data_IF_323309263527
#
_entry.id   IF_323309263527
#
_cell.length_a   1.000
_cell.length_b   1.000
_cell.length_c   1.000
_cell.angle_alpha   90.00
_cell.angle_beta   90.00
_cell.angle_gamma   90.00
#
_symmetry.space_group_name_H-M   'P 1'
#
loop_
_entity.id
_entity.type
_entity.pdbx_description
1 polymer ?
#
# COMPACT_ATOMS: atom_id res chain seq x y z
N UNK A 1 8.05 16.87 12.58
CA UNK A 1 8.58 15.51 12.43
C UNK A 1 7.34 14.77 11.08
N UNK A 2 7.30 14.59 9.89
CA UNK A 2 6.06 13.96 9.48
C UNK A 2 6.27 12.01 9.55
N UNK A 3 6.97 11.48 10.77
CA UNK A 3 6.90 10.08 11.01
C UNK A 3 5.70 9.60 11.51
N UNK A 4 5.10 8.71 10.58
CA UNK A 4 3.61 8.24 10.55
C UNK A 4 4.12 6.94 12.26
N UNK A 5 5.36 6.21 11.69
CA UNK A 5 5.56 4.99 12.87
C UNK A 5 7.05 4.91 11.97
N UNK A 6 7.98 4.15 13.25
CA UNK A 6 9.43 4.32 13.46
C UNK A 6 9.79 2.83 14.18
N UNK A 7 10.58 2.13 13.82
CA UNK A 7 11.38 0.99 14.44
C UNK A 7 12.52 0.30 13.31
N UNK A 8 13.61 0.17 14.59
CA UNK A 8 15.12 0.31 14.33
C UNK A 8 16.05 0.74 12.56
N UNK A 9 15.87 1.94 12.73
CA UNK A 9 16.14 2.76 11.52
C UNK A 9 15.28 2.52 10.49
N UNK A 10 14.06 1.81 10.43
CA UNK A 10 12.80 2.06 9.42
C UNK A 10 11.85 2.96 10.17
N UNK A 11 11.74 4.19 9.05
CA UNK A 11 10.29 4.91 8.96
C UNK A 11 9.81 5.02 7.82
N UNK A 12 8.26 5.38 8.36
CA UNK A 12 7.32 5.60 7.64
C UNK A 12 6.84 7.17 7.84
N UNK A 13 7.20 7.55 7.02
CA UNK A 13 6.91 8.88 6.93
C UNK A 13 5.39 9.50 5.28
N UNK A 14 4.97 10.65 5.88
CA UNK A 14 3.82 11.06 5.11
C UNK A 14 4.63 12.09 3.94
N UNK A 15 4.46 11.22 3.07
CA UNK A 15 4.75 11.62 1.86
C UNK A 15 4.52 13.17 1.78
N UNK A 16 5.18 14.17 0.78
CA UNK A 16 5.48 15.44 0.84
C UNK A 16 5.33 16.32 -0.15
N UNK A 17 4.25 17.18 -0.51
CA UNK A 17 3.82 17.68 -1.82
C UNK A 17 5.54 18.55 -1.93
N UNK A 18 6.35 17.91 -2.84
CA UNK A 18 7.81 18.12 -3.50
C UNK A 18 8.29 17.23 -4.30
N UNK A 19 8.48 17.52 -4.92
CA UNK A 19 9.12 17.29 -6.73
C UNK A 19 10.30 15.87 -6.53
N UNK A 20 10.74 15.88 -5.07
CA UNK A 20 11.51 14.99 -4.77
C UNK A 20 10.88 13.62 -4.46
N UNK A 21 9.60 13.38 -3.70
CA UNK A 21 8.69 11.78 -3.34
C UNK A 21 8.06 11.59 -4.28
N UNK A 22 7.84 13.04 -5.61
CA UNK A 22 7.26 12.35 -6.50
C UNK A 22 7.91 11.78 -7.65
N UNK A 23 9.06 12.10 -8.01
CA UNK A 23 10.23 11.30 -8.60
C UNK A 23 10.51 10.17 -8.01
N UNK A 24 10.11 9.81 -7.00
CA UNK A 24 10.46 8.53 -6.19
C UNK A 24 9.51 8.00 -6.44
N UNK A 25 7.84 8.15 -7.01
CA UNK A 25 6.78 7.47 -7.58
C UNK A 25 7.06 6.77 -8.54
N UNK A 26 7.87 7.88 -9.79
CA UNK A 26 7.71 7.83 -10.89
C UNK A 26 8.50 6.56 -11.00
N UNK A 27 9.95 6.80 -10.58
CA UNK A 27 10.66 5.37 -10.78
C UNK A 27 10.23 4.46 -10.16
N UNK A 28 9.82 4.30 -9.02
CA UNK A 28 9.20 3.13 -8.76
C UNK A 28 8.80 2.43 -9.26
N UNK A 29 7.32 2.86 -9.86
CA UNK A 29 6.33 2.30 -10.05
C UNK A 29 6.30 1.71 -11.76
N UNK A 30 7.24 2.68 -11.64
CA UNK A 30 8.24 2.13 -13.60
C UNK A 30 8.65 1.22 -13.34
N UNK A 31 9.37 0.47 -12.13
CA UNK A 31 10.33 -0.85 -11.99
C UNK A 31 9.79 -1.62 -12.38
N UNK A 32 10.11 -2.47 -13.05
CA UNK A 32 9.81 -4.02 -13.86
C UNK A 32 9.61 -4.91 -12.49
N UNK A 33 9.93 -5.00 -11.27
CA UNK A 33 9.41 -5.38 -9.93
C UNK A 33 7.86 -4.99 -9.38
N UNK A 34 7.87 -3.47 -9.46
CA UNK A 34 6.75 -3.20 -8.75
C UNK A 34 5.49 -3.63 -9.92
N UNK A 35 5.52 -3.20 -10.73
CA UNK A 35 4.79 -3.02 -11.75
C UNK A 35 3.96 -4.45 -12.37
N UNK A 36 5.00 -5.77 -12.15
CA UNK A 36 4.63 -7.28 -11.74
C UNK A 36 3.33 -7.15 -11.23
N UNK A 37 2.77 -5.94 -10.24
CA UNK A 37 1.93 -6.50 -9.63
C UNK A 37 1.13 -5.17 -9.01
N UNK A 38 1.63 -4.14 -9.71
CA UNK A 38 0.70 -2.23 -9.22
C UNK A 38 0.27 -1.78 -10.61
N UNK A 39 -0.66 -1.69 -11.02
CA UNK A 39 -1.01 -1.06 -12.39
C UNK A 39 -0.20 -1.33 -13.44
N UNK A 40 -0.44 -2.82 -13.66
CA UNK A 40 0.07 -3.65 -14.89
C UNK A 40 -0.44 -3.00 -16.39
N UNK A 41 -1.37 -2.48 -16.39
CA UNK A 41 -2.39 -1.73 -17.65
C UNK A 41 -2.01 -0.24 -18.17
N UNK A 42 -1.68 0.02 -16.85
CA UNK A 42 -1.20 1.43 -17.39
C UNK A 42 -0.05 2.14 -17.76
N UNK A 43 -0.05 2.89 -18.81
CA UNK A 43 1.26 3.33 -19.51
C UNK A 43 2.44 3.93 -18.12
N UNK A 44 3.67 3.95 -18.66
CA UNK A 44 4.68 4.97 -17.91
C UNK A 44 3.71 5.92 -16.75
N UNK A 45 3.98 6.40 -15.64
CA UNK A 45 3.95 7.13 -14.87
C UNK A 45 5.01 8.03 -14.87
N UNK A 46 4.11 9.57 -15.20
CA UNK A 46 5.10 10.69 -15.56
C UNK A 46 5.21 11.40 -14.55
N UNK A 47 6.00 12.50 -14.08
CA UNK A 47 5.55 13.83 -13.01
C UNK A 47 4.69 14.18 -12.87
N UNK A 48 4.29 14.27 -14.12
CA UNK A 48 2.76 15.15 -14.33
C UNK A 48 1.49 14.42 -13.31
N UNK A 49 1.76 13.24 -14.11
CA UNK A 49 0.41 11.93 -13.79
C UNK A 49 0.98 11.95 -12.09
N UNK A 50 1.98 11.49 -11.79
CA UNK A 50 2.34 11.30 -10.43
C UNK A 50 1.99 12.59 -9.13
N UNK A 51 2.04 13.69 -9.61
CA UNK A 51 1.65 14.80 -9.09
C UNK A 51 0.31 14.87 -8.77
N UNK A 52 -0.45 14.77 -10.17
CA UNK A 52 -2.06 14.26 -10.33
C UNK A 52 -2.38 13.50 -9.05
N UNK A 53 -1.43 12.51 -9.25
CA UNK A 53 -2.50 11.05 -8.30
C UNK A 53 -2.51 11.36 -6.83
N UNK A 54 -1.13 11.49 -6.26
CA UNK A 54 -0.16 11.56 -5.11
C UNK A 54 -0.59 12.56 -3.84
N UNK A 55 -0.75 14.48 -5.05
CA UNK A 55 -1.07 15.44 -4.26
C UNK A 55 -2.07 15.29 -3.18
N UNK A 56 -3.04 14.83 -3.42
CA UNK A 56 -4.41 15.10 -2.86
C UNK A 56 -3.70 14.12 -1.26
N UNK A 57 -3.13 13.45 -1.42
CA UNK A 57 -2.94 12.43 -0.32
C UNK A 57 -2.07 12.93 0.22
N UNK A 58 -0.95 13.89 0.14
CA UNK A 58 -0.58 14.83 1.34
C UNK A 58 -0.98 15.68 1.94
N UNK A 59 -2.65 15.73 1.79
CA UNK A 59 -3.16 16.55 2.52
C UNK A 59 -3.33 15.63 4.07
N UNK A 60 -3.46 16.88 5.03
CA UNK A 60 -3.81 15.73 6.54
C UNK A 60 -5.48 15.33 6.28
N UNK A 61 -6.28 15.90 5.86
CA UNK A 61 -7.41 15.47 5.59
C UNK A 61 -8.06 14.33 4.30
N UNK A 62 -7.04 14.09 3.67
CA UNK A 62 -7.61 13.31 2.54
C UNK A 62 -8.05 11.94 3.27
N UNK A 63 -8.72 11.43 2.11
CA UNK A 63 -9.49 10.09 2.40
C UNK A 63 -8.43 8.79 2.26
N UNK A 64 -7.04 9.55 1.57
CA UNK A 64 -6.17 8.12 1.70
C UNK A 64 -4.97 8.74 2.06
N UNK A 65 -3.70 7.85 2.84
CA UNK A 65 -2.44 8.81 3.12
C UNK A 65 -1.35 7.86 2.65
N UNK A 66 -0.46 9.31 1.31
CA UNK A 66 0.54 8.47 1.37
C UNK A 66 1.38 8.55 1.93
N UNK A 67 2.18 7.47 1.74
CA UNK A 67 3.57 7.57 2.95
C UNK A 67 4.70 6.74 1.96
N UNK A 68 5.87 7.20 2.42
CA UNK A 68 7.73 6.85 1.88
C UNK A 68 8.15 6.30 2.82
N UNK A 69 8.17 5.09 2.84
CA UNK A 69 9.09 4.27 3.78
C UNK A 69 10.64 4.23 3.66
N UNK A 70 11.41 4.91 4.76
CA UNK A 70 12.49 4.87 4.70
C UNK A 70 13.43 3.80 5.52
N UNK A 71 14.62 3.70 4.99
CA UNK A 71 15.78 2.71 5.47
C UNK A 71 16.91 3.06 6.06
N UNK A 72 17.16 3.61 7.42
CA UNK A 72 18.55 4.51 8.06
C UNK A 72 18.78 5.93 7.16
N UNK A 73 17.24 6.20 7.00
CA UNK A 73 17.00 7.51 6.49
C UNK A 73 17.05 7.50 4.59
N UNK A 74 17.17 7.11 4.33
CA UNK A 74 17.15 6.26 2.92
C UNK A 74 15.87 5.96 2.05
N UNK A 75 14.99 6.88 1.22
CA UNK A 75 13.57 6.36 0.31
C UNK A 75 13.85 4.72 -0.01
N UNK A 76 13.27 3.83 0.51
CA UNK A 76 13.14 2.67 -0.30
C UNK A 76 11.91 1.69 -0.29
N UNK A 77 11.06 2.65 -0.28
CA UNK A 77 9.57 1.94 -0.96
C UNK A 77 8.49 2.98 -0.48
N UNK A 78 7.20 2.58 -0.74
CA UNK A 78 6.05 3.31 -0.89
C UNK A 78 4.94 2.62 0.31
N UNK A 79 4.30 2.95 1.07
CA UNK A 79 2.69 2.38 1.85
C UNK A 79 1.23 3.72 1.46
N UNK A 80 0.62 3.32 1.51
CA UNK A 80 -0.74 4.24 1.92
C UNK A 80 -1.70 3.11 2.92
N UNK A 81 -2.83 4.37 3.37
CA UNK A 81 -3.36 3.38 4.14
C UNK A 81 -4.88 4.30 4.37
N UNK A 82 -5.83 3.44 4.24
CA UNK A 82 -7.15 4.56 3.80
C UNK A 82 -8.18 3.76 5.28
N UNK A 83 -9.29 4.58 5.22
CA UNK A 83 -10.63 3.45 5.96
C UNK A 83 -11.66 3.09 4.94
N UNK A 84 -11.64 1.75 4.67
CA UNK A 84 -12.62 1.44 3.87
C UNK A 84 -14.04 2.11 3.61
N UNK A 85 -14.63 2.49 4.29
CA UNK A 85 -15.71 3.70 4.37
C UNK A 85 -15.83 4.59 3.29
N UNK A 86 -14.47 4.87 3.01
CA UNK A 86 -14.53 6.01 1.87
C UNK A 86 -14.42 5.44 0.83
N UNK A 87 -14.35 4.41 0.31
CA UNK A 87 -14.31 3.23 -1.21
C UNK A 87 -15.43 2.56 -1.04
N UNK A 88 -16.59 3.04 -0.78
CA UNK A 88 -17.80 2.25 -1.16
C UNK A 88 -18.08 1.60 -2.88
N UNK A 89 -17.30 2.52 -3.56
CA UNK A 89 -17.87 2.39 -4.73
C UNK A 89 -16.40 0.87 -4.89
N UNK A 90 -15.70 1.01 -4.83
CA UNK A 90 -14.51 0.19 -4.94
C UNK A 90 -14.96 -1.08 -4.11
N UNK A 91 -15.43 -1.55 -2.99
CA UNK A 91 -16.06 -2.20 -2.42
C UNK A 91 -17.55 -2.96 -2.87
N UNK A 92 -18.03 -2.63 -3.83
CA UNK A 92 -19.04 -2.97 -4.51
C UNK A 92 -18.63 -3.00 -6.07
N UNK A 93 -17.26 -2.95 -6.49
CA UNK A 93 -17.43 -3.06 -7.56
C UNK A 93 -16.68 -4.85 -7.14
N UNK A 94 -16.19 -4.91 -6.18
CA UNK A 94 -15.56 -6.04 -5.66
C UNK A 94 -16.33 -7.35 -4.58
N UNK A 95 -18.00 -6.93 -4.95
CA UNK A 95 -18.86 -7.49 -4.30
C UNK A 95 -18.60 -7.73 -2.96
N UNK A 96 -18.28 -7.00 -2.22
CA UNK A 96 -17.53 -7.21 -0.63
C UNK A 96 -18.31 -5.81 0.11
N UNK A 97 -18.35 -6.16 1.31
CA UNK A 97 -19.18 -5.40 2.07
C UNK A 97 -18.14 -5.60 3.64
N UNK A 98 -17.30 -4.32 4.23
CA UNK A 98 -16.64 -4.60 5.15
C UNK A 98 -17.60 -3.50 6.37
N UNK A 99 -16.83 -4.20 7.85
CA UNK A 99 -17.67 -3.48 8.94
C UNK A 99 -16.96 -1.91 9.02
N UNK A 100 -17.85 -0.91 9.63
CA UNK A 100 -16.78 0.52 9.96
C UNK A 100 -16.14 0.43 10.70
N UNK A 101 -15.03 1.57 10.61
CA UNK A 101 -13.99 0.75 11.60
C UNK A 101 -12.31 0.29 10.43
N UNK A 102 -12.65 -0.55 9.04
CA UNK A 102 -11.83 -1.79 8.64
C UNK A 102 -11.21 -0.11 8.05
N UNK A 103 -9.66 -0.61 8.14
CA UNK A 103 -8.63 0.35 7.44
C UNK A 103 -8.08 -0.54 6.19
N UNK A 104 -7.97 -0.34 5.07
CA UNK A 104 -7.07 -0.55 3.87
C UNK A 104 -6.08 -0.30 4.04
N UNK A 105 -4.84 -0.79 3.61
CA UNK A 105 -3.24 -0.61 3.27
C UNK A 105 -3.05 -1.28 1.43
N UNK A 106 -1.59 -0.62 0.93
CA UNK A 106 -0.99 -0.76 -0.46
C UNK A 106 0.24 -0.53 0.55
N UNK A 107 1.41 -1.67 -0.09
CA UNK A 107 2.50 -1.57 0.02
C UNK A 107 3.72 -2.21 -1.20
N UNK A 108 4.29 -0.77 -1.58
CA UNK A 108 5.53 -1.93 -2.72
C UNK A 108 6.95 -1.41 -1.90
N UNK A 109 7.97 -2.56 -1.69
CA UNK A 109 9.78 -1.86 -1.71
C UNK A 109 9.85 -1.58 -2.77
N UNK A 110 10.26 -0.06 -3.32
CA UNK A 110 10.83 0.67 -4.85
C UNK A 110 12.42 -0.21 -5.26
N UNK A 111 13.24 -0.34 -4.17
CA UNK A 111 14.40 -0.45 -4.52
C UNK A 111 14.30 -1.82 -4.57
N UNK A 112 14.79 -2.48 -5.79
CA UNK A 112 15.13 -3.73 -6.31
C UNK A 112 15.93 -4.80 -5.23
N UNK A 113 17.40 -4.61 -4.70
CA UNK A 113 18.19 -4.80 -4.48
C UNK A 113 17.52 -5.03 -2.38
N UNK A 114 16.85 -4.34 -2.26
CA UNK A 114 15.87 -4.66 -0.87
C UNK A 114 14.80 -5.24 -0.95
N UNK A 115 14.21 -5.81 -1.96
CA UNK A 115 13.18 -6.52 -2.05
C UNK A 115 13.74 -7.96 -1.47
N UNK A 116 12.76 -8.95 -0.37
CA UNK A 116 13.22 -10.17 0.15
C UNK A 116 13.96 -10.39 0.98
N UNK A 117 14.66 -9.00 1.85
CA UNK A 117 15.19 -8.72 3.02
C UNK A 117 14.07 -8.36 4.28
N UNK A 118 13.10 -8.75 4.31
CA UNK A 118 11.83 -8.68 5.45
C UNK A 118 11.38 -6.90 5.57
N UNK A 119 11.62 -6.05 5.14
CA UNK A 119 11.46 -4.86 5.07
C UNK A 119 10.25 -4.31 4.96
N UNK A 120 9.72 -4.96 3.50
CA UNK A 120 7.93 -5.16 3.49
C UNK A 120 7.24 -5.62 5.01
N UNK A 121 7.49 -6.76 4.99
CA UNK A 121 7.17 -6.85 6.33
C UNK A 121 6.83 -6.27 7.80
N UNK A 122 8.38 -5.80 7.72
CA UNK A 122 9.07 -4.85 8.79
C UNK A 122 7.48 -3.62 8.84
N UNK A 123 7.23 -2.68 7.63
CA UNK A 123 6.90 -1.91 7.25
C UNK A 123 5.09 -2.24 7.40
N UNK A 124 4.71 -3.19 7.07
CA UNK A 124 3.47 -3.72 7.49
C UNK A 124 2.96 -3.54 9.02
N UNK A 125 3.87 -4.81 9.88
CA UNK A 125 3.80 -4.65 11.08
C UNK A 125 3.70 -3.24 11.54
N UNK A 126 4.35 -2.14 11.11
CA UNK A 126 4.71 -0.86 11.89
C UNK A 126 2.77 -0.41 11.61
N UNK A 127 2.61 -0.18 10.20
CA UNK A 127 1.47 0.84 9.87
C UNK A 127 0.48 0.21 10.71
N UNK A 128 -0.01 -1.66 10.46
CA UNK A 128 -0.73 -2.22 11.73
C UNK A 128 -0.99 -1.70 12.62
N UNK A 129 0.26 -1.46 13.57
CA UNK A 129 0.18 -1.09 14.66
C UNK A 129 -0.26 0.34 14.86
N UNK A 130 0.50 0.72 14.21
CA UNK A 130 -0.36 2.84 14.00
C UNK A 130 -1.47 2.73 13.85
N UNK A 131 -2.02 2.31 12.65
CA UNK A 131 -3.33 1.86 12.26
C UNK A 131 -4.47 1.43 13.79
N UNK A 132 -4.11 0.67 14.29
CA UNK A 132 -5.03 0.08 15.33
C UNK A 132 -4.42 1.20 16.82
N UNK A 133 -3.27 1.61 16.81
CA UNK A 133 -3.24 2.60 18.37
C UNK A 133 -3.67 3.87 17.75
N UNK A 134 -3.21 4.83 16.96
CA UNK A 134 -3.94 5.94 16.62
C UNK A 134 -4.90 6.61 16.10
N UNK A 135 -5.28 5.24 15.23
CA UNK A 135 -6.75 5.22 14.10
C UNK A 135 -7.66 4.54 14.87
N UNK A 136 -8.00 3.50 15.90
CA UNK A 136 -8.34 2.78 16.28
C UNK A 136 -9.12 1.77 15.28
N UNK A 137 -8.13 1.53 14.10
CA UNK A 137 -8.47 0.36 13.11
C UNK A 137 -9.09 -1.16 14.11
N UNK A 138 -10.31 -1.18 13.80
CA UNK A 138 -11.03 -2.62 14.48
C UNK A 138 -10.33 -4.04 13.43
N UNK A 139 -10.20 -3.51 12.54
CA UNK A 139 -9.17 -4.39 11.54
C UNK A 139 -8.35 -4.03 10.20
N UNK A 140 -7.42 -4.58 10.36
CA UNK A 140 -6.85 -3.85 8.74
C UNK A 140 -7.14 -4.92 7.59
N UNK A 141 -7.77 -4.48 6.18
CA UNK A 141 -7.87 -6.10 5.64
C UNK A 141 -7.39 -5.02 3.99
N UNK A 142 -6.53 -5.89 3.17
CA UNK A 142 -5.82 -5.89 1.43
C UNK A 142 -6.70 -6.87 0.85
N UNK A 143 -6.48 -6.34 -0.59
CA UNK A 143 -6.70 -7.42 -1.34
C UNK A 143 -4.62 -7.61 -1.99
N UNK A 144 -4.74 -9.03 -2.47
CA UNK A 144 -3.65 -9.38 -3.39
C UNK A 144 -3.47 -10.79 -4.13
N UNK A 145 -2.83 -10.43 -5.28
CA UNK A 145 -3.18 -11.60 -6.15
C UNK A 145 -2.60 -12.47 -5.50
N UNK A 146 -3.13 -13.87 -6.68
CA UNK A 146 -2.99 -15.37 -5.60
C UNK A 146 -1.68 -15.66 -6.08
N UNK A 147 -0.77 -14.82 -7.32
CA UNK A 147 0.23 -15.49 -7.63
C UNK A 147 1.73 -14.52 -6.94
N UNK A 148 0.84 -13.85 -6.34
CA UNK A 148 1.92 -12.62 -5.36
C UNK A 148 2.32 -13.01 -4.21
N UNK A 149 3.29 -14.40 -4.22
CA UNK A 149 3.28 -15.28 -3.34
C UNK A 149 4.33 -14.60 -2.50
N UNK A 150 5.46 -14.04 -2.56
CA UNK A 150 6.29 -13.10 -1.88
C UNK A 150 5.35 -11.66 -0.95
N UNK A 151 4.49 -10.91 -1.28
CA UNK A 151 3.34 -10.19 -0.70
C UNK A 151 2.62 -11.06 0.10
N UNK A 152 1.63 -12.13 -0.54
CA UNK A 152 1.30 -13.22 0.50
C UNK A 152 1.51 -13.44 1.84
N UNK A 153 3.07 -13.89 1.69
CA UNK A 153 4.03 -14.41 2.80
C UNK A 153 4.63 -13.13 3.97
N UNK A 154 4.88 -12.34 3.33
CA UNK A 154 5.14 -10.85 4.16
C UNK A 154 3.46 -10.62 4.96
N UNK A 155 2.41 -10.37 4.57
CA UNK A 155 0.86 -10.06 4.95
C UNK A 155 1.20 -11.18 6.06
N UNK A 156 1.11 -12.71 5.91
CA UNK A 156 0.89 -14.11 6.56
C UNK A 156 1.94 -13.47 7.79
N UNK A 157 3.07 -13.61 7.74
CA UNK A 157 4.35 -12.98 8.88
C UNK A 157 4.06 -11.84 9.59
N UNK A 158 3.36 -10.53 9.07
CA UNK A 158 3.01 -9.33 10.04
C UNK A 158 1.20 -10.48 10.16
N UNK A 159 0.61 -10.93 10.43
CA UNK A 159 -0.76 -11.68 11.33
C UNK A 159 -1.99 -11.19 10.27
N UNK A 160 -1.60 -11.47 8.76
CA UNK A 160 -2.64 -11.40 8.20
C UNK A 160 -3.46 -12.69 8.07
N UNK A 161 -4.44 -13.16 8.13
CA UNK A 161 -5.23 -14.31 7.32
C UNK A 161 -6.15 -14.28 6.40
N UNK A 162 -5.94 -15.07 5.53
CA UNK A 162 -6.56 -15.24 4.40
C UNK A 162 -8.08 -15.92 4.90
N UNK A 163 -9.07 -14.80 3.92
CA UNK A 163 -10.89 -14.97 4.66
C UNK A 163 -11.62 -15.54 3.00
N UNK A 164 -10.85 -15.47 2.09
CA UNK A 164 -11.74 -15.73 0.68
C UNK A 164 -10.77 -14.87 -0.64
N UNK A 165 -11.57 -15.19 -1.87
CA UNK A 165 -11.31 -14.89 -2.99
C UNK A 165 -11.77 -13.44 -3.43
N UNK A 166 -11.45 -12.73 -3.90
CA UNK A 166 -12.19 -11.77 -4.83
C UNK A 166 -11.31 -11.20 -6.08
N UNK A 167 -12.27 -10.55 -6.94
CA UNK A 167 -12.11 -10.07 -7.73
C UNK A 167 -11.54 -8.81 -7.76
N UNK A 168 -10.56 -8.37 -7.98
CA UNK A 168 -9.24 -7.26 -7.75
C UNK A 168 -10.51 -5.76 -9.12
N UNK A 169 -10.53 -4.72 -8.29
CA UNK A 169 -10.85 -3.86 -9.54
C UNK A 169 -9.87 -2.81 -10.51
N UNK A 170 -9.20 -3.35 -10.09
CA UNK A 170 -7.94 -3.41 -11.42
C UNK A 170 -7.65 -4.21 -12.36
N UNK A 171 -7.26 -4.05 -13.58
CA UNK A 171 -6.98 -5.02 -14.66
C UNK A 171 -5.30 -5.45 -14.84
N UNK A 172 -4.90 -6.85 -14.97
CA UNK A 172 -3.84 -7.45 -15.84
C UNK A 172 -4.14 -8.29 -17.00
N UNK A 173 -3.52 -7.69 -18.04
CA UNK A 173 -3.29 -7.85 -19.33
C UNK A 173 -5.44 -7.88 -20.09
N UNK A 174 -6.12 -7.16 -19.30
CA UNK A 174 -7.55 -6.30 -19.62
C UNK A 174 -8.47 -7.15 -18.88
N UNK A 175 -7.75 -8.08 -18.09
CA UNK A 175 -8.34 -8.85 -16.96
C UNK A 175 -8.41 -8.60 -15.70
N UNK A 176 -9.59 -8.57 -14.70
CA UNK A 176 -9.50 -8.52 -13.47
C UNK A 176 -8.80 -9.76 -12.68
N UNK A 177 -7.57 -9.81 -12.04
CA UNK A 177 -6.88 -10.66 -11.12
C UNK A 177 -7.81 -10.96 -10.11
N UNK A 178 -7.73 -12.40 -10.26
CA UNK A 178 -8.14 -13.00 -8.53
C UNK A 178 -7.11 -12.41 -7.51
N UNK A 179 -7.84 -11.95 -6.53
CA UNK A 179 -6.92 -11.55 -5.16
C UNK A 179 -7.39 -12.52 -4.39
N UNK A 180 -6.13 -12.75 -3.09
CA UNK A 180 -6.66 -13.18 -1.47
C UNK A 180 -7.23 -11.76 -0.88
N UNK A 181 -8.53 -12.02 -0.63
CA UNK A 181 -8.56 -10.78 1.14
C UNK A 181 -8.29 -11.18 1.91
N UNK A 182 -7.62 -10.31 2.35
CA UNK A 182 -6.71 -11.12 3.96
C UNK A 182 -6.95 -10.03 5.30
N UNK A 183 -7.22 -10.38 6.18
CA UNK A 183 -7.73 -9.82 7.21
C UNK A 183 -6.55 -10.10 8.37
N UNK A 184 -5.56 -8.38 9.20
CA UNK A 184 -5.15 -8.53 10.68
C UNK A 184 -6.48 -7.76 11.76
N UNK A 185 -6.69 -8.83 12.99
CA UNK A 185 -7.40 -8.43 13.84
C UNK A 185 -6.63 -7.85 14.56
#
# INVERSE_FOLDING_TARGET
MDAIAQDEGLVIRRMRDQPGDYLLMVSWRNAAHVKEFWDHDLPELTLEAAIEEYRPDTAADSASTSCIIELDGRPVGFCQFYAWASYADTLAQMDMEVPSGWWGIDIFVGEPELVNQGIGTRAVRLLVDHLRTVRGAAAVALATELDNVRAIRAYEKAGFVKQGQVLDTDTKNGERPWCWWMVAR
#
